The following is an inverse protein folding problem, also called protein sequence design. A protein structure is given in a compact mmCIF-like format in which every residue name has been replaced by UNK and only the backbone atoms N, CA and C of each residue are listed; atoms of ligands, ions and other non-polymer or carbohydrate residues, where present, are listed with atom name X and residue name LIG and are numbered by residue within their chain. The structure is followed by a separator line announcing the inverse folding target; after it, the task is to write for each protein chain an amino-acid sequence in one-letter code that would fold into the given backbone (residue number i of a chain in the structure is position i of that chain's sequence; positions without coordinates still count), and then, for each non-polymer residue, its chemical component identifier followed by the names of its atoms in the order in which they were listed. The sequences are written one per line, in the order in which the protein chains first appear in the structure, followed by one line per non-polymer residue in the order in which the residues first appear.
data_IF_742317608078
#
_entry.id   IF_742317608078
#
_cell.length_a   1.000
_cell.length_b   1.000
_cell.length_c   1.000
_cell.angle_alpha   90.00
_cell.angle_beta   90.00
_cell.angle_gamma   90.00
#
_symmetry.space_group_name_H-M   'P 1'
#
loop_
_entity.id
_entity.type
_entity.pdbx_description
1 polymer ?
#
# COMPACT_ATOMS: atom_id res chain seq x y z
N UNK A 1 -16.51 6.60 -20.84
CA UNK A 1 -15.11 6.01 -21.01
C UNK A 1 -15.54 4.58 -21.37
N UNK A 2 -14.98 3.81 -22.56
CA UNK A 2 -15.36 2.40 -22.91
C UNK A 2 -14.76 1.62 -21.32
N UNK A 3 -15.56 0.54 -20.92
CA UNK A 3 -14.70 -0.51 -20.35
C UNK A 3 -13.05 -0.72 -20.70
N UNK A 4 -12.59 -1.39 -21.81
CA UNK A 4 -11.49 -1.14 -22.75
C UNK A 4 -10.75 -0.40 -21.89
N UNK A 5 -11.07 0.96 -22.37
CA UNK A 5 -9.70 2.05 -21.93
C UNK A 5 -9.63 2.36 -20.83
N UNK A 6 -10.71 1.86 -19.67
CA UNK A 6 -10.56 2.26 -18.51
C UNK A 6 -9.36 1.07 -17.76
N UNK A 7 -9.52 -0.20 -18.33
CA UNK A 7 -8.77 -1.25 -18.25
C UNK A 7 -7.17 -1.17 -18.59
N UNK A 8 -7.10 -0.94 -19.97
CA UNK A 8 -5.42 -0.16 -19.97
C UNK A 8 -4.76 1.21 -19.53
N UNK A 9 -5.76 1.85 -19.09
CA UNK A 9 -5.08 3.38 -18.30
C UNK A 9 -4.81 2.34 -16.95
N UNK A 10 -5.54 1.52 -16.39
CA UNK A 10 -5.28 1.06 -15.29
C UNK A 10 -3.43 -0.24 -15.15
N UNK A 11 -4.30 -0.62 -16.46
CA UNK A 11 -2.28 -1.98 -17.08
C UNK A 11 -1.41 -0.65 -16.93
N UNK A 12 -1.80 0.53 -17.61
CA UNK A 12 -0.45 1.06 -17.60
C UNK A 12 0.07 2.16 -16.56
N UNK A 13 -1.00 2.63 -15.24
CA UNK A 13 -0.25 2.93 -14.32
C UNK A 13 0.19 2.09 -13.62
N UNK A 14 -0.73 0.70 -12.97
CA UNK A 14 0.40 -0.42 -12.53
C UNK A 14 1.94 -0.60 -13.20
N UNK A 15 1.88 -0.56 -14.30
CA UNK A 15 3.31 -0.85 -14.68
C UNK A 15 4.18 0.76 -14.63
N UNK A 16 3.67 2.00 -14.01
CA UNK A 16 4.69 2.87 -13.89
C UNK A 16 5.05 2.76 -12.52
N UNK A 17 3.71 1.94 -11.85
CA UNK A 17 4.25 1.86 -9.90
C UNK A 17 5.13 0.81 -9.74
N UNK A 18 5.16 -0.27 -10.70
CA UNK A 18 6.45 -1.22 -11.00
C UNK A 18 7.53 -0.39 -11.26
N UNK A 19 7.60 0.42 -12.21
CA UNK A 19 9.26 1.56 -12.50
C UNK A 19 9.61 1.90 -11.50
N UNK A 20 8.21 2.54 -10.36
CA UNK A 20 9.00 3.12 -9.25
C UNK A 20 9.58 1.77 -8.21
N UNK A 21 8.91 0.85 -8.05
CA UNK A 21 9.24 0.23 -7.18
C UNK A 21 10.97 -0.78 -7.75
N UNK A 22 10.92 -0.63 -8.95
CA UNK A 22 12.22 -0.88 -9.27
C UNK A 22 13.37 0.11 -8.99
N UNK A 23 13.16 1.20 -9.02
CA UNK A 23 13.59 2.19 -9.05
C UNK A 23 14.31 2.39 -7.42
N UNK A 24 13.43 2.27 -6.11
CA UNK A 24 13.41 1.75 -5.00
C UNK A 24 13.88 1.23 -4.53
N UNK A 25 14.47 -0.41 -5.84
CA UNK A 25 15.05 -1.18 -5.03
C UNK A 25 16.41 -1.12 -5.56
N UNK A 26 17.03 0.07 -6.48
CA UNK A 26 18.26 0.45 -7.19
C UNK A 26 18.82 0.37 -8.43
N UNK A 27 17.57 -0.10 -9.34
CA UNK A 27 17.03 -0.40 -10.78
C UNK A 27 16.86 -1.70 -10.93
N UNK A 28 17.23 -2.10 -12.28
CA UNK A 28 16.94 -3.40 -13.05
C UNK A 28 17.89 -4.44 -12.16
N UNK A 29 19.00 -3.99 -12.07
CA UNK A 29 20.27 -5.20 -11.91
C UNK A 29 19.88 -5.62 -10.41
N UNK A 30 19.85 -4.55 -9.57
CA UNK A 30 20.08 -4.46 -7.84
C UNK A 30 18.28 -5.60 -7.78
N UNK A 31 17.28 -5.02 -8.20
CA UNK A 31 15.93 -5.57 -8.13
C UNK A 31 16.05 -7.03 -8.82
N UNK A 32 16.87 -7.07 -9.91
CA UNK A 32 17.27 -8.72 -9.97
C UNK A 32 17.78 -9.74 -9.11
N UNK A 33 19.12 -9.19 -8.68
CA UNK A 33 19.95 -9.69 -7.47
C UNK A 33 18.86 -10.00 -6.45
N UNK A 34 17.99 -8.73 -5.99
CA UNK A 34 17.26 -9.04 -4.82
C UNK A 34 16.44 -10.30 -5.73
N UNK A 35 15.31 -10.13 -6.16
CA UNK A 35 14.91 -11.53 -6.54
C UNK A 35 15.54 -13.08 -6.89
N UNK A 36 16.88 -12.81 -7.19
CA UNK A 36 17.20 -14.17 -7.20
C UNK A 36 17.95 -14.91 -5.71
N UNK A 37 17.99 -13.76 -4.99
CA UNK A 37 18.57 -13.75 -3.50
C UNK A 37 17.59 -14.29 -2.45
N UNK A 38 16.33 -13.56 -2.12
CA UNK A 38 15.31 -13.53 -1.21
C UNK A 38 13.97 -14.15 -1.92
N UNK A 39 13.78 -14.67 -3.27
CA UNK A 39 12.36 -15.18 -3.42
C UNK A 39 12.68 -16.64 -4.78
N UNK A 40 12.43 -15.59 -5.81
CA UNK A 40 13.40 -16.60 -7.28
C UNK A 40 13.96 -15.81 -8.04
N UNK A 41 15.03 -16.82 -8.71
CA UNK A 41 15.34 -16.06 -10.17
C UNK A 41 14.42 -15.39 -10.60
N UNK A 42 14.47 -14.01 -11.33
CA UNK A 42 13.79 -13.16 -12.10
C UNK A 42 14.44 -11.81 -12.60
N UNK A 43 14.88 -12.43 -13.92
CA UNK A 43 15.91 -11.51 -14.84
C UNK A 43 15.56 -9.93 -14.85
N UNK A 44 16.84 -9.32 -15.24
CA UNK A 44 16.54 -7.81 -15.39
C UNK A 44 15.50 -7.66 -16.81
N UNK A 45 16.01 -8.40 -17.84
CA UNK A 45 15.44 -8.68 -19.07
C UNK A 45 13.44 -8.71 -18.36
N UNK A 46 13.10 -9.47 -17.96
CA UNK A 46 11.67 -9.73 -17.18
C UNK A 46 11.33 -8.80 -16.79
N UNK A 47 11.95 -8.53 -15.78
CA UNK A 47 11.45 -6.63 -14.62
C UNK A 47 11.54 -5.66 -15.57
N UNK A 48 12.43 -5.52 -16.99
CA UNK A 48 12.30 -4.79 -17.95
C UNK A 48 11.04 -4.69 -18.99
N UNK A 49 10.69 -5.62 -19.05
CA UNK A 49 8.80 -6.07 -19.90
C UNK A 49 8.22 -5.58 -18.86
N UNK A 50 7.87 -5.88 -17.66
CA UNK A 50 6.77 -5.82 -16.32
C UNK A 50 6.73 -4.02 -16.03
N UNK A 51 7.76 -3.39 -16.22
CA UNK A 51 7.63 -2.12 -16.39
C UNK A 51 7.42 -1.54 -17.74
N UNK A 52 7.61 -2.24 -19.24
CA UNK A 52 7.24 -1.47 -20.11
C UNK A 52 5.92 -1.37 -20.39
N UNK A 53 5.15 0.00 -21.07
CA UNK A 53 3.84 -0.02 -21.12
C UNK A 53 3.38 -1.02 -22.42
N UNK A 54 4.18 -0.80 -23.27
CA UNK A 54 3.81 -1.75 -24.94
C UNK A 54 3.83 -2.94 -24.60
N UNK A 55 4.67 -3.95 -23.45
CA UNK A 55 5.17 -5.57 -22.92
C UNK A 55 3.39 -6.16 -22.74
N UNK A 56 3.06 -6.92 -22.47
CA UNK A 56 1.88 -7.75 -21.59
C UNK A 56 2.07 -8.23 -20.29
N UNK A 57 3.27 -8.37 -20.28
CA UNK A 57 3.90 -8.70 -18.92
C UNK A 57 3.31 -8.12 -17.70
N UNK A 58 3.11 -8.57 -16.70
CA UNK A 58 2.30 -8.02 -15.45
C UNK A 58 4.13 -8.54 -14.39
N UNK A 59 4.35 -7.84 -13.07
CA UNK A 59 4.94 -8.00 -12.21
C UNK A 59 4.25 -9.19 -11.52
N UNK A 60 4.73 -10.74 -11.22
CA UNK A 60 4.03 -11.43 -10.28
C UNK A 60 3.93 -10.49 -8.84
N UNK A 61 2.99 -11.49 -8.38
CA UNK A 61 2.12 -11.25 -7.26
C UNK A 61 3.79 -11.41 -5.70
N UNK A 62 4.22 -12.67 -6.12
CA UNK A 62 5.45 -13.05 -5.32
C UNK A 62 6.81 -12.43 -5.17
N UNK A 63 6.73 -11.54 -7.12
CA UNK A 63 8.01 -11.03 -7.10
C UNK A 63 7.85 -9.37 -6.75
N UNK A 64 6.39 -8.72 -6.86
CA UNK A 64 5.72 -7.57 -6.20
C UNK A 64 6.10 -7.70 -4.70
N UNK A 65 5.93 -8.45 -3.71
CA UNK A 65 5.95 -8.37 -2.58
C UNK A 65 7.68 -8.77 -1.93
N UNK A 66 8.30 -9.46 -2.32
CA UNK A 66 9.81 -9.46 -2.28
C UNK A 66 10.09 -8.14 -2.74
N UNK A 67 10.03 -7.60 -3.58
CA UNK A 67 10.60 -5.94 -3.71
C UNK A 67 10.00 -4.91 -2.96
N UNK A 68 8.77 -5.42 -2.77
CA UNK A 68 8.42 -3.94 -1.79
C UNK A 68 9.11 -4.74 0.19
N UNK A 69 8.74 -5.54 0.36
CA UNK A 69 9.81 -6.23 2.00
C UNK A 69 10.88 -5.64 1.59
N UNK A 70 11.86 -5.86 0.63
CA UNK A 70 13.51 -5.20 0.41
C UNK A 70 13.46 -3.63 0.12
N UNK A 71 12.58 -2.81 -0.21
CA UNK A 71 12.82 -1.47 0.00
C UNK A 71 11.77 -1.03 1.13
N UNK A 72 11.21 -2.09 2.04
CA UNK A 72 10.87 -1.71 2.89
C UNK A 72 9.33 -0.31 2.51
N UNK A 73 8.96 -0.33 1.45
CA UNK A 73 8.09 0.24 1.12
C UNK A 73 6.41 0.09 -0.12
N UNK A 74 5.39 -0.46 0.81
CA UNK A 74 4.21 -0.85 -0.24
C UNK A 74 4.07 0.24 -1.58
N UNK A 75 4.97 0.24 -1.93
CA UNK A 75 4.35 1.23 -3.66
C UNK A 75 3.73 0.90 -4.38
N UNK A 76 3.01 -0.70 -4.55
CA UNK A 76 2.30 -1.17 -5.70
C UNK A 76 1.22 -1.50 -4.56
N UNK A 77 1.22 -2.14 -3.78
CA UNK A 77 0.28 -3.28 -2.77
C UNK A 77 -0.77 -1.63 -2.23
N UNK A 78 0.10 -0.55 -1.90
CA UNK A 78 -1.06 0.29 -0.90
C UNK A 78 -1.78 1.22 -1.58
N UNK A 79 -1.17 1.54 -3.50
CA UNK A 79 -1.85 1.98 -4.12
C UNK A 79 -2.78 0.58 -4.88
N UNK A 80 -3.28 -0.28 -4.82
CA UNK A 80 -3.73 -1.49 -5.39
C UNK A 80 -4.96 -1.42 -4.23
N UNK A 81 -4.64 -1.16 -2.61
CA UNK A 81 -5.36 -1.05 -1.39
C UNK A 81 -6.13 0.19 -1.92
N UNK A 82 -5.75 1.15 -1.97
CA UNK A 82 -6.44 2.48 -2.15
C UNK A 82 -7.09 2.63 -3.34
N UNK A 83 -6.82 1.88 -4.51
CA UNK A 83 -7.56 2.07 -5.43
C UNK A 83 -9.22 1.60 -5.65
N UNK A 84 -9.13 0.22 -4.39
CA UNK A 84 -10.05 -0.50 -3.80
C UNK A 84 -11.50 -0.09 -2.78
N UNK A 85 -10.54 0.84 -2.13
CA UNK A 85 -11.52 1.42 -1.20
C UNK A 85 -12.29 2.59 -1.80
N UNK A 86 -12.04 3.14 -2.86
CA UNK A 86 -13.06 4.06 -2.98
C UNK A 86 -14.46 4.10 -3.57
N UNK A 87 -14.88 3.23 -3.08
CA UNK A 87 -16.51 3.16 -3.66
C UNK A 87 -17.34 3.06 -2.53
N UNK A 88 -16.72 3.66 -1.25
CA UNK A 88 -17.55 3.87 0.19
C UNK A 88 -18.92 4.85 -0.09
N UNK A 89 -20.04 4.27 0.50
CA UNK A 89 -21.09 5.04 0.77
C UNK A 89 -21.30 5.79 1.93
N UNK A 90 -21.66 6.80 2.16
CA UNK A 90 -21.96 7.57 3.32
C UNK A 90 -22.26 6.74 4.41
N UNK A 91 -23.00 5.58 4.53
CA UNK A 91 -23.14 4.97 5.62
C UNK A 91 -21.51 4.12 6.37
N UNK A 92 -21.16 3.74 5.40
CA UNK A 92 -19.95 3.10 5.30
C UNK A 92 -18.70 3.91 5.49
N UNK A 93 -18.59 5.16 5.82
CA UNK A 93 -18.11 6.98 6.50
C UNK A 93 -18.33 6.62 7.72
N UNK A 94 -19.57 6.84 8.11
CA UNK A 94 -19.71 7.00 9.53
C UNK A 94 -18.81 5.71 10.10
N UNK A 95 -19.48 4.65 9.99
CA UNK A 95 -18.45 3.21 10.22
C UNK A 95 -17.08 3.31 10.47
N UNK A 96 -16.17 3.76 9.80
CA UNK A 96 -15.01 4.12 9.64
C UNK A 96 -14.41 5.25 10.26
N UNK A 97 -15.46 5.99 10.53
CA UNK A 97 -14.91 7.54 11.17
C UNK A 97 -15.04 6.61 12.90
N UNK A 98 -16.08 6.19 13.20
CA UNK A 98 -16.00 5.37 14.42
C UNK A 98 -14.73 4.46 14.77
N UNK A 99 -14.78 3.60 13.94
CA UNK A 99 -13.42 2.58 14.11
C UNK A 99 -12.48 3.10 13.95
N UNK A 100 -12.12 4.65 13.49
CA UNK A 100 -10.12 5.65 13.63
C UNK A 100 -10.71 6.24 15.19
N UNK A 101 -12.07 6.66 16.00
CA UNK A 101 -12.13 6.81 17.43
C UNK A 101 -11.41 5.37 18.18
N UNK A 102 -12.09 4.44 18.09
CA UNK A 102 -11.54 2.92 18.43
C UNK A 102 -10.67 2.82 18.50
N UNK A 103 -9.43 2.88 18.08
CA UNK A 103 -8.61 2.95 17.99
C UNK A 103 -7.56 3.76 18.29
N UNK A 104 -7.71 4.85 17.98
CA UNK A 104 -7.35 5.90 18.88
C UNK A 104 -7.12 6.07 20.57
N UNK A 105 -8.72 5.70 21.00
CA UNK A 105 -8.81 4.83 22.44
C UNK A 105 -7.86 4.17 23.00
N UNK A 106 -8.04 2.89 21.87
CA UNK A 106 -7.21 1.79 22.31
C UNK A 106 -5.71 2.48 22.17
N UNK A 107 -5.07 3.01 21.34
CA UNK A 107 -3.75 3.32 21.06
C UNK A 107 -3.41 3.90 22.19
N UNK A 108 -4.26 5.44 23.08
CA UNK A 108 -4.20 5.98 24.06
C UNK A 108 -4.21 5.39 25.33
N UNK A 109 -4.96 4.21 25.32
CA UNK A 109 -5.09 3.06 26.52
C UNK A 109 -3.26 1.88 26.62
N UNK A 110 -3.32 1.48 25.72
CA UNK A 110 -2.32 0.69 25.46
C UNK A 110 -0.46 1.66 25.73
N UNK A 111 -0.46 2.80 24.77
CA UNK A 111 0.30 4.04 25.59
C UNK A 111 0.90 3.92 27.03
N UNK A 112 -0.57 4.56 27.88
CA UNK A 112 -0.25 4.57 28.92
C UNK A 112 -0.12 3.54 29.52
N UNK A 113 -0.58 2.03 29.51
CA UNK A 113 -0.28 1.06 30.18
C UNK A 113 1.67 0.54 29.89
N UNK A 114 1.83 0.52 28.79
CA UNK A 114 3.52 0.39 28.42
C UNK A 114 4.40 1.33 29.08
N UNK A 115 3.91 2.96 29.13
CA UNK A 115 4.75 4.04 30.00
C UNK A 115 4.44 3.69 31.59
N UNK A 116 3.75 3.23 32.02
CA UNK A 116 3.45 2.99 33.14
C UNK A 116 4.85 2.88 33.91
N UNK A 117 5.68 2.15 33.53
CA UNK A 117 7.44 1.98 34.34
C UNK A 117 8.77 3.08 33.77
N UNK A 118 7.87 3.83 32.96
CA UNK A 118 8.60 4.63 32.25
C UNK A 118 9.62 4.53 30.93
N UNK A 119 9.38 2.44 30.77
CA UNK A 119 10.19 3.09 29.61
C UNK A 119 9.25 1.82 28.67
N UNK A 120 8.97 1.74 27.52
CA UNK A 120 8.71 0.87 26.28
C UNK A 120 9.66 -0.41 26.12
N UNK A 121 9.23 -1.40 26.09
CA UNK A 121 9.86 -2.41 25.58
C UNK A 121 10.04 -2.85 24.50
N UNK A 122 10.39 -3.86 23.89
CA UNK A 122 10.55 -4.47 22.06
C UNK A 122 8.91 -5.25 22.16
N UNK A 123 8.46 -5.41 22.97
CA UNK A 123 7.25 -6.82 22.81
C UNK A 123 5.72 -5.46 22.65
N UNK A 124 6.22 -4.81 23.47
CA UNK A 124 5.15 -3.19 23.92
C UNK A 124 5.02 -2.44 22.67
N UNK A 125 6.58 -2.17 22.12
CA UNK A 125 6.67 -1.20 21.31
C UNK A 125 5.76 -2.12 19.46
N UNK A 126 5.99 -3.27 19.67
CA UNK A 126 5.55 -4.05 18.56
C UNK A 126 3.82 -4.32 18.59
N UNK A 127 3.54 -4.02 20.00
CA UNK A 127 1.89 -4.36 20.08
C UNK A 127 1.78 -3.03 19.64
N UNK A 128 1.98 -1.82 19.86
CA UNK A 128 1.85 -0.43 19.72
C UNK A 128 1.70 -0.21 18.41
N UNK A 129 2.45 -0.49 17.78
CA UNK A 129 2.89 -0.51 16.07
C UNK A 129 2.05 -1.21 15.24
N UNK A 130 1.08 -2.15 15.73
CA UNK A 130 0.05 -2.96 15.36
C UNK A 130 -1.25 -1.93 15.28
N UNK A 131 -1.33 -1.55 16.32
CA UNK A 131 -2.69 -0.67 16.64
C UNK A 131 -2.69 0.74 15.37
N UNK A 132 -0.88 1.67 15.90
CA UNK A 132 -0.96 2.62 14.73
C UNK A 132 -1.09 2.26 13.11
N UNK A 133 -0.79 0.99 12.68
CA UNK A 133 -0.73 0.31 11.64
C UNK A 133 -2.54 0.49 11.05
N UNK A 134 -3.33 -0.04 11.98
CA UNK A 134 -4.96 -0.47 12.25
C UNK A 134 -5.32 0.78 11.92
N UNK A 135 -4.98 1.94 12.71
CA UNK A 135 -5.96 3.17 12.56
C UNK A 135 -5.58 3.88 11.12
N UNK A 136 -3.95 3.45 10.83
CA UNK A 136 -3.71 4.32 9.48
C UNK A 136 -4.63 3.63 8.43
N UNK A 137 -4.65 2.48 8.41
CA UNK A 137 -5.72 1.60 7.59
C UNK A 137 -7.30 2.19 7.09
N UNK A 138 -7.56 2.28 8.62
CA UNK A 138 -8.80 3.44 8.31
C UNK A 138 -9.11 4.80 8.44
N UNK A 139 -7.84 5.12 8.97
CA UNK A 139 -7.64 6.95 8.31
C UNK A 139 -8.01 6.72 6.74
N UNK A 140 -6.87 5.76 6.08
CA UNK A 140 -7.21 5.79 4.39
C UNK A 140 -8.35 5.82 4.16
N UNK A 141 -9.30 4.46 4.57
CA UNK A 141 -10.79 4.04 4.06
C UNK A 141 -11.57 5.46 4.15
N UNK A 142 -11.15 6.09 5.55
CA UNK A 142 -12.02 7.49 5.63
C UNK A 142 -11.81 8.65 4.23
N UNK A 143 -10.23 8.95 4.01
CA UNK A 143 -9.76 9.29 2.77
C UNK A 143 -10.26 9.31 1.87
N UNK A 144 -10.16 7.89 1.32
CA UNK A 144 -10.59 7.53 -0.01
C UNK A 144 -12.22 7.64 -0.13
N UNK A 145 -12.70 7.27 0.66
CA UNK A 145 -14.64 7.85 0.70
C UNK A 145 -14.58 9.30 0.62
N UNK A 146 -14.00 9.54 1.45
CA UNK A 146 -14.26 11.67 1.35
C UNK A 146 -13.91 12.18 0.12
N UNK A 147 -12.46 11.22 -0.84
CA UNK A 147 -12.04 12.27 -1.77
C UNK A 147 -13.20 12.21 -3.24
N UNK A 148 -14.08 11.48 -3.51
CA UNK A 148 -15.42 11.54 -4.51
C UNK A 148 -16.16 12.74 -4.20
N UNK A 149 -16.28 12.90 -2.58
CA UNK A 149 -17.17 13.94 -2.77
C UNK A 149 -16.65 15.41 -2.69
N UNK A 150 -15.32 15.76 -2.46
CA UNK A 150 -14.72 16.94 -2.90
C UNK A 150 -14.71 17.24 -4.57
N UNK A 151 -14.72 16.46 -5.09
CA UNK A 151 -14.75 16.33 -6.81
C UNK A 151 -16.37 16.75 -7.44
N UNK A 152 -17.52 16.61 -6.56
CA UNK A 152 -18.85 16.54 -6.77
C UNK A 152 -18.87 18.24 -6.43
N UNK A 153 -18.39 18.81 -5.36
CA UNK A 153 -18.62 20.42 -4.93
C UNK A 153 -17.93 21.41 -5.68
N UNK A 154 -17.14 21.00 -6.91
CA UNK A 154 -16.89 22.07 -7.62
C UNK A 154 -17.28 22.03 -9.23
N UNK A 155 -18.32 21.38 -9.23
CA UNK A 155 -19.24 21.98 -10.30
C UNK A 155 -20.24 22.72 -10.70
#
# INVERSE_FOLDING_TARGET
MSRHQSAELRRNWLKLRTRQLIRACGGLEEASKVCGAECRPYSDKQLSRCQNPRAPDMLPLDILDCLEAHCGAPIVSRELTNARMRTGTPGELRDESSEVTETAAELQRYMREALADGDIDPLEAAQLMEIVQRGKGHLAEVEAGLTPLLKRGVA
#
